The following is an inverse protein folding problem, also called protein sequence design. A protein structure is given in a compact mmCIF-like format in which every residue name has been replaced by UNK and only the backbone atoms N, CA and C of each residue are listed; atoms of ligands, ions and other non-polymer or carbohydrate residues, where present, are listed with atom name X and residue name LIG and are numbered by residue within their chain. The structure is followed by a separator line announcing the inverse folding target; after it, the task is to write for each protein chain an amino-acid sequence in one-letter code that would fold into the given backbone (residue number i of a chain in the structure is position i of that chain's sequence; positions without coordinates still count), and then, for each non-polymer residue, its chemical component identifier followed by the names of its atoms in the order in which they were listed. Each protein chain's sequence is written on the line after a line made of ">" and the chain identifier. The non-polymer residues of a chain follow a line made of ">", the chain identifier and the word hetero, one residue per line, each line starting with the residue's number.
data_IF_985618503309
#
_entry.id   IF_985618503309
#
_cell.length_a   1.000
_cell.length_b   1.000
_cell.length_c   1.000
_cell.angle_alpha   90.00
_cell.angle_beta   90.00
_cell.angle_gamma   90.00
#
_symmetry.space_group_name_H-M   'P 1'
#
loop_
_entity.id
_entity.type
_entity.pdbx_description
1 polymer ?
#
# COMPACT_ATOMS: atom_id res chain seq x y z
N UNK A 1 19.49 -11.55 5.89
CA UNK A 1 19.24 -11.23 4.29
C UNK A 1 20.44 -10.93 4.07
N UNK A 2 20.96 -10.82 2.91
CA UNK A 2 21.61 -10.08 2.15
C UNK A 2 20.92 -8.99 2.05
N UNK A 3 22.81 -8.11 1.50
CA UNK A 3 21.98 -6.58 1.62
C UNK A 3 21.00 -6.02 0.17
N UNK A 4 21.23 -6.28 -0.44
CA UNK A 4 20.09 -6.84 -1.84
C UNK A 4 18.82 -7.21 -1.59
N UNK A 5 18.83 -8.13 -1.25
CA UNK A 5 17.11 -8.55 -0.71
C UNK A 5 16.59 -7.33 0.75
N UNK A 6 17.70 -6.95 0.97
CA UNK A 6 16.83 -5.66 1.98
C UNK A 6 15.93 -4.53 1.07
N UNK A 7 17.58 -3.83 -0.26
CA UNK A 7 16.62 -3.62 -0.64
C UNK A 7 15.73 -3.35 -1.45
N UNK A 8 15.27 -4.62 -2.32
CA UNK A 8 14.30 -5.76 -2.79
C UNK A 8 12.98 -5.01 -1.82
N UNK A 9 13.58 -5.45 -0.91
CA UNK A 9 11.71 -5.62 0.25
C UNK A 9 11.93 -4.26 0.18
N UNK A 10 12.73 -3.02 0.81
CA UNK A 10 12.62 -2.23 1.00
C UNK A 10 11.63 -1.11 -0.36
N UNK A 11 12.08 -1.03 -1.25
CA UNK A 11 11.94 -0.33 -2.39
C UNK A 11 10.36 -1.17 -3.52
N UNK A 12 10.75 -2.22 -3.30
CA UNK A 12 9.16 -2.95 -3.57
C UNK A 12 8.28 -3.32 -3.11
N UNK A 13 8.49 -3.21 -1.40
CA UNK A 13 7.21 -3.81 -0.42
C UNK A 13 7.29 -2.39 0.21
N UNK A 14 8.41 -1.84 1.13
CA UNK A 14 8.22 -0.90 2.21
C UNK A 14 7.44 0.61 1.67
N UNK A 15 8.16 0.99 0.50
CA UNK A 15 8.22 2.49 0.15
C UNK A 15 6.70 2.62 -0.66
N UNK A 16 5.98 1.53 -1.16
CA UNK A 16 5.02 1.39 -2.16
C UNK A 16 3.62 1.16 -0.83
N UNK A 17 3.99 0.27 0.39
CA UNK A 17 2.95 0.23 1.12
C UNK A 17 3.03 1.53 1.88
N UNK A 18 3.73 2.53 2.09
CA UNK A 18 3.84 3.26 2.53
C UNK A 18 2.55 4.30 1.86
N UNK A 19 3.07 4.50 0.80
CA UNK A 19 1.94 5.20 -0.36
C UNK A 19 0.57 4.94 -0.34
N UNK A 20 0.60 3.51 -0.02
CA UNK A 20 -0.90 2.95 -0.37
C UNK A 20 -1.44 3.35 1.18
N UNK A 21 -0.65 3.32 1.82
CA UNK A 21 -1.59 3.88 3.52
C UNK A 21 -1.47 5.27 2.99
N UNK A 22 -1.19 6.22 2.65
CA UNK A 22 -1.41 7.29 2.59
C UNK A 22 -2.52 7.53 1.80
N UNK A 23 -2.82 7.06 0.87
CA UNK A 23 -3.97 6.90 -0.06
C UNK A 23 -5.49 6.27 0.41
N UNK A 24 -5.37 5.13 1.78
CA UNK A 24 -5.89 4.78 1.92
C UNK A 24 -6.27 5.91 3.58
N UNK A 25 -5.50 6.62 4.00
CA UNK A 25 -6.05 7.62 4.93
C UNK A 25 -6.44 8.88 4.21
N UNK A 26 -6.09 9.03 3.32
CA UNK A 26 -6.52 10.38 2.75
C UNK A 26 -7.91 9.98 1.99
N UNK A 27 -8.24 8.81 1.45
CA UNK A 27 -9.72 8.78 0.92
C UNK A 27 -10.93 8.59 2.26
N UNK A 28 -10.38 7.83 3.78
CA UNK A 28 -11.23 7.59 4.95
C UNK A 28 -11.28 9.26 5.31
N UNK A 29 -10.22 10.08 5.05
CA UNK A 29 -10.34 11.76 5.17
C UNK A 29 -11.21 12.26 4.25
N UNK A 30 -11.52 12.51 3.25
CA UNK A 30 -12.54 12.89 2.33
C UNK A 30 -13.92 12.20 2.46
N UNK A 31 -13.80 11.10 2.91
CA UNK A 31 -15.10 10.48 2.90
C UNK A 31 -15.81 11.44 4.45
N UNK A 32 -15.04 10.77 5.18
CA UNK A 32 -15.67 12.04 6.65
C UNK A 32 -15.99 13.26 6.45
N UNK A 33 -15.03 13.81 5.72
CA UNK A 33 -15.39 15.06 4.82
C UNK A 33 -16.70 15.13 3.86
N UNK A 34 -17.80 13.96 3.28
CA UNK A 34 -18.56 14.16 2.79
C UNK A 34 -18.00 14.65 1.47
N UNK A 35 -16.70 14.30 1.45
CA UNK A 35 -15.88 14.81 -0.18
C UNK A 35 -16.28 13.36 -0.57
N UNK A 36 -16.12 13.32 -1.98
CA UNK A 36 -15.44 11.93 -3.21
C UNK A 36 -14.18 11.57 -2.95
N UNK A 37 -14.31 10.88 -1.30
CA UNK A 37 -12.90 10.12 -1.21
C UNK A 37 -13.06 8.69 -1.20
N UNK A 38 -14.45 7.63 -1.85
CA UNK A 38 -14.53 6.38 -1.91
C UNK A 38 -13.17 5.53 -2.74
N UNK A 39 -13.45 6.45 -4.52
CA UNK A 39 -12.20 6.09 -5.11
C UNK A 39 -10.98 5.88 -4.63
N UNK A 40 -9.87 6.76 -3.75
CA UNK A 40 -8.90 7.08 -3.44
C UNK A 40 -8.97 5.41 -2.23
N UNK A 41 -9.34 5.42 -1.24
CA UNK A 41 -9.68 4.19 -0.15
C UNK A 41 -9.54 3.49 -1.10
N UNK A 42 -10.45 3.17 -2.08
CA UNK A 42 -10.82 1.76 -2.39
C UNK A 42 -9.73 1.14 -3.23
N UNK A 43 -8.96 2.36 -3.98
CA UNK A 43 -7.13 1.76 -4.67
C UNK A 43 -6.36 1.90 -3.66
N UNK A 44 -6.41 2.32 -2.79
CA UNK A 44 -5.07 2.24 -1.63
C UNK A 44 -5.12 1.23 -0.98
N UNK A 45 -6.52 0.61 -0.62
CA UNK A 45 -7.03 -0.96 0.05
C UNK A 45 -6.21 -1.76 -0.99
N UNK A 46 -7.00 -1.64 -2.31
CA UNK A 46 -6.62 -3.01 -3.32
C UNK A 46 -5.39 -3.13 -3.73
N UNK A 47 -4.36 -1.99 -3.60
CA UNK A 47 -2.92 -2.13 -3.62
C UNK A 47 -2.11 -2.58 -2.69
N UNK A 48 -2.53 -2.22 -1.26
CA UNK A 48 -2.29 -2.69 -0.13
C UNK A 48 -2.32 -4.24 -0.06
N UNK A 49 -3.75 -4.70 -0.38
CA UNK A 49 -4.23 -6.41 -0.79
C UNK A 49 -2.97 -6.78 -1.76
N UNK A 50 -2.79 -6.25 -2.88
CA UNK A 50 -1.54 -6.53 -3.91
C UNK A 50 -0.56 -7.12 -3.16
N UNK A 51 0.06 -5.65 -2.41
CA UNK A 51 1.24 -6.07 -2.23
C UNK A 51 1.73 -6.90 -0.91
N UNK A 52 0.69 -7.07 -0.56
CA UNK A 52 0.09 -8.36 1.22
C UNK A 52 0.39 -10.00 0.32
N UNK A 53 -0.18 -9.67 -0.77
CA UNK A 53 -0.17 -11.32 -1.96
C UNK A 53 1.00 -11.58 -2.34
N UNK A 54 1.45 -10.11 -2.88
CA UNK A 54 2.52 -10.50 -3.84
C UNK A 54 3.86 -10.83 -2.49
N UNK A 55 3.55 -10.29 -1.38
CA UNK A 55 4.98 -10.78 -0.64
C UNK A 55 4.76 -12.26 0.25
N UNK A 56 3.64 -12.51 0.61
CA UNK A 56 2.83 -14.02 0.83
C UNK A 56 3.56 -14.58 -0.20
N UNK A 57 3.60 -14.30 -1.76
CA UNK A 57 3.96 -15.72 -3.39
C UNK A 57 5.05 -15.03 -3.57
N UNK A 58 6.53 -14.07 -3.16
CA UNK A 58 7.37 -13.62 -3.97
C UNK A 58 8.67 -13.92 -2.49
N UNK A 59 8.13 -13.81 -1.60
CA UNK A 59 9.16 -13.58 -0.20
C UNK A 59 8.91 -14.30 0.58
N UNK A 60 8.14 -15.71 0.69
CA UNK A 60 7.97 -16.97 1.75
C UNK A 60 8.49 -18.14 0.83
#
# INVERSE_FOLDING_TARGET
>A
MDQKSLEIIYLGFLLPSLFALTLVAEGIYKISKHEEGFFTFALGTLFLLGLGLAYFFLLK
#
